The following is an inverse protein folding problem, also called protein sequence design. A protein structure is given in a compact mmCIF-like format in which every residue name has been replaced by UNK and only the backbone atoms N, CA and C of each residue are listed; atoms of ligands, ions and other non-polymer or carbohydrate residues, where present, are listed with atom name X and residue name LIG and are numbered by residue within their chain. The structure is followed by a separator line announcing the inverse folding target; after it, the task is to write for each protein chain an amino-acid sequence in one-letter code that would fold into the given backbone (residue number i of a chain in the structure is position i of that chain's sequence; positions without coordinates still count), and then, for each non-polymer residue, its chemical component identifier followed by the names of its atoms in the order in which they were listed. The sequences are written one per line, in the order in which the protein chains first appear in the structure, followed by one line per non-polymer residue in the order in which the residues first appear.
data_IF_329264272325
#
_entry.id   IF_329264272325
#
_cell.length_a   1.000
_cell.length_b   1.000
_cell.length_c   1.000
_cell.angle_alpha   90.00
_cell.angle_beta   90.00
_cell.angle_gamma   90.00
#
_symmetry.space_group_name_H-M   'P 1'
#
loop_
_entity.id
_entity.type
_entity.pdbx_description
1 polymer ?
#
# COMPACT_ATOMS: atom_id res chain seq x y z
N UNK A 1 5.18 -4.60 17.87
CA UNK A 1 4.00 -5.04 17.98
C UNK A 1 3.55 -5.18 16.25
N UNK A 2 3.02 -5.86 15.13
CA UNK A 2 2.36 -5.53 14.10
C UNK A 2 1.51 -4.26 14.32
N UNK A 3 1.24 -4.28 12.90
CA UNK A 3 0.90 -2.65 12.43
C UNK A 3 -0.61 -3.83 12.59
N UNK A 4 -1.98 -2.46 12.48
CA UNK A 4 -2.97 -2.95 12.36
C UNK A 4 -3.69 -1.90 11.20
N UNK A 5 -3.64 -2.83 10.20
CA UNK A 5 -4.00 -2.36 8.81
C UNK A 5 -5.35 -1.01 9.26
N UNK A 6 -5.62 -0.04 8.63
CA UNK A 6 -6.40 0.95 8.62
C UNK A 6 -7.92 0.45 7.94
N UNK A 7 -8.68 0.34 8.03
CA UNK A 7 -10.23 -0.39 7.40
C UNK A 7 -10.04 0.44 6.54
N UNK A 8 -9.88 2.01 6.04
CA UNK A 8 -9.96 2.32 4.37
C UNK A 8 -9.15 1.49 3.71
N UNK A 9 -8.04 1.15 3.94
CA UNK A 9 -6.94 0.03 3.02
C UNK A 9 -7.18 -1.34 3.27
N UNK A 10 -7.61 -1.82 4.64
CA UNK A 10 -8.36 -2.93 4.43
C UNK A 10 -9.41 -3.50 3.40
N UNK A 11 -10.46 -2.22 3.61
CA UNK A 11 -11.36 -2.30 2.33
C UNK A 11 -11.05 -2.53 1.15
N UNK A 12 -9.93 -0.98 0.80
CA UNK A 12 -9.64 -0.63 -0.74
C UNK A 12 -9.21 -2.32 -0.64
N UNK A 13 -8.33 -2.64 -0.35
CA UNK A 13 -7.35 -4.06 -0.92
C UNK A 13 -8.19 -5.36 -0.71
N UNK A 14 -9.15 -5.67 -0.08
CA UNK A 14 -10.14 -6.50 -0.22
C UNK A 14 -10.95 -6.17 -1.51
N UNK A 15 -11.54 -5.11 -2.01
CA UNK A 15 -12.34 -5.17 -3.23
C UNK A 15 -11.67 -4.60 -4.18
N UNK A 16 -10.28 -4.58 -4.23
CA UNK A 16 -9.17 -4.70 -5.30
C UNK A 16 -9.42 -6.23 -5.47
N UNK A 17 -8.96 -6.86 -4.30
CA UNK A 17 -8.77 -8.27 -4.62
C UNK A 17 -10.08 -9.15 -5.77
N UNK A 18 -10.85 -8.65 -5.20
CA UNK A 18 -12.44 -8.60 -5.66
C UNK A 18 -12.29 -8.56 -7.14
N UNK A 19 -11.86 -7.46 -7.72
CA UNK A 19 -12.27 -7.02 -8.68
C UNK A 19 -11.41 -6.58 -9.49
N UNK A 20 -10.24 -7.85 -9.55
CA UNK A 20 -8.91 -7.95 -10.30
C UNK A 20 -8.76 -7.25 -11.55
N UNK A 21 -8.01 -6.08 -11.94
CA UNK A 21 -7.43 -5.39 -13.29
C UNK A 21 -8.40 -4.67 -13.23
N UNK A 22 -9.16 -3.93 -12.22
CA UNK A 22 -10.01 -3.09 -12.48
C UNK A 22 -9.18 -1.61 -10.80
N UNK A 23 -9.38 -0.52 -11.52
CA UNK A 23 -9.25 0.16 -10.37
C UNK A 23 -10.31 0.47 -9.79
N UNK A 24 -10.31 0.50 -8.17
CA UNK A 24 -11.11 1.16 -6.96
C UNK A 24 -11.15 1.96 -6.36
N UNK A 25 -11.44 2.84 -5.38
CA UNK A 25 -11.07 3.80 -4.28
C UNK A 25 -11.70 3.89 -3.01
N UNK A 26 -11.17 4.35 -2.22
CA UNK A 26 -11.93 4.05 -0.79
C UNK A 26 -11.49 5.51 -0.02
N UNK A 27 -12.05 5.88 1.03
CA UNK A 27 -11.28 7.14 1.38
C UNK A 27 -11.43 8.33 0.86
N UNK A 28 -10.04 9.23 1.46
CA UNK A 28 -9.42 10.54 0.48
C UNK A 28 -8.17 10.08 -0.29
N UNK A 29 -9.03 9.96 -1.43
CA UNK A 29 -7.70 9.89 -2.52
C UNK A 29 -7.16 8.28 -2.64
N UNK A 30 -7.29 7.78 -2.33
CA UNK A 30 -6.95 6.35 -2.56
C UNK A 30 -7.25 5.34 -3.37
N UNK A 31 -6.49 4.80 -3.66
CA UNK A 31 -7.30 3.91 -5.31
C UNK A 31 -6.09 2.60 -5.33
N UNK A 32 -6.88 1.83 -5.53
CA UNK A 32 -6.15 0.63 -5.73
C UNK A 32 -6.42 -0.24 -6.96
N UNK A 33 -5.48 -1.11 -7.31
CA UNK A 33 -5.85 -2.26 -8.89
C UNK A 33 -4.92 -3.45 -7.92
N UNK A 34 -5.54 -4.25 -8.27
CA UNK A 34 -5.02 -5.56 -7.94
C UNK A 34 -4.90 -6.82 -9.65
N UNK A 35 -3.84 -7.12 -9.78
CA UNK A 35 -3.71 -7.78 -11.32
C UNK A 35 -2.68 -8.83 -11.36
N UNK A 36 -2.58 -10.32 -11.26
CA UNK A 36 -1.52 -10.95 -11.63
C UNK A 36 -0.60 -10.97 -10.02
N UNK A 37 -1.14 -10.91 -9.21
CA UNK A 37 -0.72 -11.28 -7.88
C UNK A 37 0.27 -9.70 -7.44
N UNK A 38 -0.21 -8.10 -8.71
CA UNK A 38 0.19 -7.52 -7.70
C UNK A 38 -0.22 -6.53 -7.36
N UNK A 39 -0.41 -6.12 -6.75
CA UNK A 39 -1.13 -4.70 -6.00
C UNK A 39 -0.63 -3.16 -5.99
N UNK A 40 -1.18 -2.21 -6.71
CA UNK A 40 -0.94 -1.31 -6.88
C UNK A 40 -1.71 0.31 -6.10
N UNK A 41 -1.17 1.05 -5.48
CA UNK A 41 -1.65 1.61 -4.48
C UNK A 41 -1.35 2.88 -4.20
N UNK A 42 -2.45 3.99 -5.04
CA UNK A 42 -2.19 5.03 -5.49
C UNK A 42 -2.74 6.08 -4.16
N UNK A 43 -2.41 7.18 -4.31
CA UNK A 43 -2.86 8.50 -3.19
C UNK A 43 -2.84 9.86 -3.93
N UNK A 44 -4.00 9.84 -4.60
CA UNK A 44 -3.99 11.36 -4.85
C UNK A 44 -3.61 11.05 -6.55
N UNK A 45 -3.47 9.86 -6.71
CA UNK A 45 -3.00 9.43 -8.26
C UNK A 45 -1.95 9.58 -8.19
N UNK A 46 -0.44 9.49 -6.88
CA UNK A 46 0.75 9.16 -6.86
C UNK A 46 0.95 7.51 -6.92
N UNK A 47 1.42 6.85 -7.35
CA UNK A 47 2.13 5.69 -6.69
C UNK A 47 2.53 5.71 -5.58
N UNK A 48 2.14 4.75 -4.55
CA UNK A 48 2.84 5.07 -3.11
C UNK A 48 3.87 3.46 -2.63
N UNK A 49 3.18 2.56 -3.50
CA UNK A 49 3.59 1.18 -3.04
C UNK A 49 2.97 0.01 -4.18
N UNK A 50 3.70 -0.74 -4.95
CA UNK A 50 3.21 -1.55 -5.46
C UNK A 50 4.23 -3.00 -4.62
N UNK A 51 3.29 -3.97 -4.53
CA UNK A 51 3.54 -4.98 -3.98
C UNK A 51 3.14 -6.59 -5.12
N UNK A 52 4.33 -6.94 -5.26
CA UNK A 52 4.13 -8.32 -6.28
C UNK A 52 4.04 -9.86 -4.58
N UNK A 53 2.72 -9.90 -4.58
CA UNK A 53 2.72 -10.92 -3.53
C UNK A 53 3.39 -12.31 -4.25
N UNK A 54 3.63 -12.55 -5.73
CA UNK A 54 3.89 -13.83 -6.03
C UNK A 54 5.58 -13.74 -5.39
N UNK A 55 6.10 -12.71 -6.06
CA UNK A 55 7.39 -12.81 -5.49
C UNK A 55 7.87 -12.57 -4.07
N UNK A 56 6.62 -11.99 -3.39
CA UNK A 56 6.63 -11.03 -1.66
C UNK A 56 8.22 -10.10 -2.14
N UNK A 57 7.80 -9.07 -3.08
CA UNK A 57 9.10 -7.86 -3.20
C UNK A 57 7.51 -6.89 -3.24
N UNK A 58 8.43 -5.69 -2.53
CA UNK A 58 7.78 -4.48 -2.67
C UNK A 58 8.21 -3.00 -3.23
N UNK A 59 8.29 -1.93 -3.81
CA UNK A 59 8.67 -1.18 -4.32
C UNK A 59 7.79 0.04 -3.96
N UNK A 60 8.29 1.18 -3.24
CA UNK A 60 7.68 2.37 -2.81
C UNK A 60 8.06 3.16 -3.60
N UNK A 61 6.86 3.90 -4.02
CA UNK A 61 6.67 4.71 -4.74
C UNK A 61 8.01 6.33 -4.64
N UNK A 62 8.20 6.79 -5.82
CA UNK A 62 9.21 7.89 -5.38
C UNK A 62 8.37 9.38 -4.80
N UNK A 63 6.85 9.40 -5.17
CA UNK A 63 6.22 10.44 -4.47
C UNK A 63 5.76 10.18 -2.84
N UNK A 64 6.29 8.78 -2.66
CA UNK A 64 5.22 8.52 -1.29
C UNK A 64 6.30 9.37 -0.58
N UNK A 65 5.58 10.27 0.44
CA UNK A 65 6.02 11.24 1.51
C UNK A 65 5.27 11.43 3.30
N UNK A 66 4.17 11.37 2.70
CA UNK A 66 3.64 11.63 4.12
C UNK A 66 3.09 10.67 5.07
N UNK A 67 2.62 11.04 6.36
CA UNK A 67 2.15 10.35 7.26
C UNK A 67 1.42 9.40 6.78
N UNK A 68 0.31 10.01 5.93
CA UNK A 68 -0.81 9.00 5.47
C UNK A 68 -0.73 7.85 4.80
N UNK A 69 0.72 8.23 3.89
CA UNK A 69 1.18 7.60 2.88
C UNK A 69 1.83 6.65 3.67
N UNK A 70 2.40 6.60 4.84
CA UNK A 70 3.49 5.37 5.86
C UNK A 70 2.48 4.74 5.97
N UNK A 71 1.04 5.22 6.65
CA UNK A 71 0.12 4.49 7.27
C UNK A 71 -0.50 3.39 6.39
N UNK A 72 -0.83 4.15 5.18
CA UNK A 72 -1.20 3.13 3.85
C UNK A 72 -0.45 2.40 3.69
N UNK A 73 0.98 2.78 3.46
CA UNK A 73 1.87 1.62 2.89
C UNK A 73 2.07 0.65 3.95
N UNK A 74 1.82 0.22 5.27
CA UNK A 74 2.10 -0.53 6.28
C UNK A 74 0.85 -1.39 6.11
N UNK A 75 -0.43 -0.97 5.86
CA UNK A 75 -1.46 -1.38 6.27
C UNK A 75 -1.57 -2.63 4.95
N UNK A 76 -1.14 -1.98 3.79
CA UNK A 76 -1.35 -2.81 2.84
C UNK A 76 -0.37 -3.95 2.60
N UNK A 77 0.94 -3.41 3.47
CA UNK A 77 1.87 -4.78 3.55
C UNK A 77 1.45 -5.87 4.22
N UNK A 78 0.71 -5.41 5.29
CA UNK A 78 0.13 -6.36 6.56
C UNK A 78 -0.82 -7.54 5.51
N UNK A 79 -1.48 -6.48 5.00
CA UNK A 79 -2.74 -7.18 4.29
C UNK A 79 -2.32 -8.22 3.16
N UNK A 80 -1.40 -7.74 2.56
CA UNK A 80 -0.45 -8.73 1.91
C UNK A 80 0.48 -10.01 2.05
N UNK A 81 0.74 -9.61 3.37
CA UNK A 81 1.46 -10.91 4.48
C UNK A 81 2.93 -10.49 3.98
N UNK A 82 3.41 -8.98 4.11
CA UNK A 82 4.91 -9.42 3.74
C UNK A 82 5.25 -8.56 5.18
N UNK A 83 6.58 -8.70 5.54
CA UNK A 83 6.88 -8.51 7.21
C UNK A 83 7.74 -7.41 6.93
N UNK A 84 7.58 -6.51 6.06
CA UNK A 84 8.80 -5.25 6.08
C UNK A 84 7.65 -3.78 6.27
N UNK A 85 8.23 -2.80 6.94
CA UNK A 85 7.59 -1.77 7.39
C UNK A 85 8.29 -0.08 6.87
N UNK A 86 7.44 0.31 6.53
CA UNK A 86 8.24 1.90 6.28
C UNK A 86 8.39 2.81 7.33
N UNK A 87 9.10 3.74 7.64
CA UNK A 87 8.74 5.00 8.19
C UNK A 87 9.44 6.14 8.02
N UNK A 88 9.34 7.23 8.58
CA UNK A 88 9.46 8.52 8.08
C UNK A 88 11.05 9.01 8.70
N UNK A 89 11.98 9.14 8.53
CA UNK A 89 13.00 9.78 9.32
C UNK A 89 13.77 10.77 8.22
N UNK A 90 13.96 12.21 9.02
CA UNK A 90 14.52 13.36 8.55
C UNK A 90 13.24 13.78 7.06
N UNK A 91 12.14 13.60 7.04
CA UNK A 91 11.34 13.93 6.26
C UNK A 91 11.29 12.42 5.07
N UNK A 92 12.04 12.53 5.31
CA UNK A 92 11.91 11.13 4.21
C UNK A 92 11.61 9.53 4.45
N UNK A 93 10.34 9.16 3.58
CA UNK A 93 10.04 7.71 3.73
C UNK A 93 10.69 6.53 3.00
N UNK A 94 11.04 5.48 3.74
CA UNK A 94 11.33 4.65 3.45
C UNK A 94 11.50 3.91 4.14
N UNK A 95 12.44 2.36 3.70
CA UNK A 95 12.12 0.97 4.85
C UNK A 95 12.80 1.29 6.02
N UNK A 96 11.91 0.59 7.01
CA UNK A 96 12.57 0.28 8.32
C UNK A 96 13.46 -1.00 8.42
N UNK A 97 14.48 -1.19 9.06
CA UNK A 97 14.86 -2.55 9.43
C UNK A 97 14.64 -3.34 10.92
#
# INVERSE_FOLDING_TARGET
MAHVPTKTIEKLVEIAKRNEGRWVKQGKGFSAMYRDNVLTLLHYGNDIITIDEGRRMAKIGILAYSVSDRTAINSALVMCGLNGKVGIRDGVLGWVE
#
